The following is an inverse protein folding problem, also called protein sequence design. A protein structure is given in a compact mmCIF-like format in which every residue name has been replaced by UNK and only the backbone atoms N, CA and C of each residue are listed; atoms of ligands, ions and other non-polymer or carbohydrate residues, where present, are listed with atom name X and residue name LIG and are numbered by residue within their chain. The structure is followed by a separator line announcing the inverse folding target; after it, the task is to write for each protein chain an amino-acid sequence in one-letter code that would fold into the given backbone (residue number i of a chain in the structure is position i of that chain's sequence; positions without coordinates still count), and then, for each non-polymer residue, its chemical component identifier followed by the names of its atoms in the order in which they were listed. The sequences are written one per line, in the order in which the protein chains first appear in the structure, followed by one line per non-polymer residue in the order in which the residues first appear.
data_IF_294131568919
#
_entry.id   IF_294131568919
#
_cell.length_a   1.000
_cell.length_b   1.000
_cell.length_c   1.000
_cell.angle_alpha   90.00
_cell.angle_beta   90.00
_cell.angle_gamma   90.00
#
_symmetry.space_group_name_H-M   'P 1'
#
loop_
_entity.id
_entity.type
_entity.pdbx_description
1 polymer ?
#
# COMPACT_ATOMS: atom_id res chain seq x y z
N UNK A 1 -24.89 -71.48 57.46
CA UNK A 1 -24.11 -70.88 57.85
C UNK A 1 -22.84 -70.93 56.63
N UNK A 2 -22.76 -69.24 56.51
CA UNK A 2 -22.01 -68.46 56.01
C UNK A 2 -21.92 -68.86 54.15
N UNK A 3 -22.04 -67.89 53.42
CA UNK A 3 -21.85 -66.62 53.03
C UNK A 3 -22.37 -66.21 51.28
N UNK A 4 -22.82 -64.89 50.91
CA UNK A 4 -22.89 -64.26 49.84
C UNK A 4 -21.96 -64.57 48.37
N UNK A 5 -22.32 -64.39 47.35
CA UNK A 5 -21.70 -63.16 46.76
C UNK A 5 -23.18 -63.07 45.59
N UNK A 6 -23.34 -61.39 44.99
CA UNK A 6 -24.24 -61.15 43.76
C UNK A 6 -22.84 -60.84 42.97
N UNK A 7 -23.46 -60.96 41.57
CA UNK A 7 -23.02 -60.05 40.80
C UNK A 7 -24.69 -59.24 39.83
N UNK A 8 -24.27 -58.15 39.85
CA UNK A 8 -25.11 -57.51 38.91
C UNK A 8 -24.57 -57.27 37.22
N UNK A 9 -24.70 -57.70 36.13
CA UNK A 9 -25.16 -57.10 34.96
C UNK A 9 -24.92 -55.58 34.44
N UNK A 10 -23.61 -55.14 34.02
CA UNK A 10 -23.89 -53.59 33.78
C UNK A 10 -23.40 -53.80 32.87
N UNK A 11 -23.78 -53.80 31.31
CA UNK A 11 -23.99 -53.35 30.12
C UNK A 11 -23.14 -51.75 30.48
N UNK A 12 -21.69 -51.47 29.70
CA UNK A 12 -21.44 -50.01 29.68
C UNK A 12 -22.02 -49.75 28.34
N UNK A 13 -22.77 -48.33 28.32
CA UNK A 13 -23.10 -47.44 26.79
C UNK A 13 -21.64 -47.00 26.80
N UNK A 14 -20.95 -46.65 25.17
CA UNK A 14 -19.95 -46.13 25.13
C UNK A 14 -20.14 -44.80 24.52
N UNK A 15 -20.43 -43.78 24.99
CA UNK A 15 -20.55 -42.58 24.37
C UNK A 15 -19.07 -41.90 23.84
N UNK A 16 -19.31 -41.81 22.92
CA UNK A 16 -18.07 -41.45 21.65
C UNK A 16 -18.20 -39.84 21.88
N UNK A 17 -17.35 -39.07 22.52
CA UNK A 17 -16.98 -37.72 22.88
C UNK A 17 -15.76 -37.60 21.64
N UNK A 18 -16.87 -36.32 20.29
CA UNK A 18 -16.28 -35.96 19.18
C UNK A 18 -15.09 -35.13 19.82
N UNK A 19 -14.21 -34.88 19.92
CA UNK A 19 -13.22 -33.87 20.01
C UNK A 19 -13.20 -33.50 18.69
N UNK A 20 -13.75 -31.79 18.97
CA UNK A 20 -13.38 -30.62 18.11
C UNK A 20 -11.99 -29.77 17.95
N UNK A 21 -11.36 -30.42 16.90
CA UNK A 21 -10.32 -29.93 17.09
C UNK A 21 -10.21 -28.24 16.21
N UNK A 22 -10.16 -27.37 17.25
CA UNK A 22 -10.34 -25.88 16.78
C UNK A 22 -8.71 -25.47 16.33
N UNK A 23 -8.57 -25.43 14.87
CA UNK A 23 -7.47 -24.98 14.28
C UNK A 23 -7.38 -23.77 14.52
N UNK A 24 -6.00 -23.24 15.09
CA UNK A 24 -6.07 -21.64 15.31
C UNK A 24 -5.29 -21.79 13.97
N UNK A 25 -5.99 -20.65 13.42
CA UNK A 25 -5.99 -20.16 12.67
C UNK A 25 -4.38 -19.30 12.92
N UNK A 26 -3.28 -19.45 12.65
CA UNK A 26 -2.19 -18.34 12.84
C UNK A 26 -2.36 -17.16 12.01
N UNK A 27 -2.68 -16.16 12.61
CA UNK A 27 -2.52 -15.28 12.15
C UNK A 27 -0.94 -14.68 11.65
N UNK A 28 -1.15 -14.27 9.96
CA UNK A 28 0.10 -14.22 9.66
C UNK A 28 0.08 -12.68 10.77
N UNK A 29 2.09 -12.53 11.27
CA UNK A 29 2.50 -11.67 11.78
C UNK A 29 2.38 -10.50 10.71
N UNK A 30 1.90 -9.22 11.52
CA UNK A 30 1.43 -7.97 10.95
C UNK A 30 3.24 -7.88 10.02
N UNK A 31 2.89 -7.55 9.00
CA UNK A 31 4.39 -6.77 8.34
C UNK A 31 4.26 -5.23 8.58
N UNK A 32 4.86 -5.08 8.96
CA UNK A 32 5.28 -3.11 9.38
C UNK A 32 5.70 -2.33 7.97
N UNK A 33 5.18 -1.49 7.59
CA UNK A 33 5.33 -1.37 6.31
C UNK A 33 5.54 -2.13 5.06
N UNK A 34 4.49 -3.16 5.12
CA UNK A 34 4.27 -3.59 3.66
C UNK A 34 3.58 -2.98 2.55
N UNK A 35 4.31 -3.05 1.46
CA UNK A 35 3.78 -2.60 0.49
C UNK A 35 3.50 -3.45 -0.85
N UNK A 36 2.46 -3.10 -1.42
CA UNK A 36 1.33 -3.92 -2.73
C UNK A 36 1.83 -2.99 -4.09
N UNK A 37 3.02 -3.87 -4.16
CA UNK A 37 3.47 -3.68 -6.01
C UNK A 37 2.57 -4.14 -7.04
N UNK A 38 2.49 -3.12 -7.67
CA UNK A 38 1.13 -3.67 -8.65
C UNK A 38 0.32 -4.08 -8.14
N UNK A 39 -0.45 -3.49 -7.37
CA UNK A 39 -2.10 -3.94 -6.79
C UNK A 39 -2.92 -4.34 -7.69
N UNK A 40 -3.01 -3.90 -8.94
CA UNK A 40 -4.35 -4.09 -10.23
C UNK A 40 -3.84 -5.49 -10.57
N UNK A 41 -2.88 -6.68 -10.14
CA UNK A 41 -2.90 -7.59 -10.31
C UNK A 41 -3.60 -8.66 -9.58
N UNK A 42 -3.51 -8.03 -8.58
CA UNK A 42 -4.34 -8.77 -7.70
C UNK A 42 -5.72 -9.74 -7.57
N UNK A 43 -5.88 -10.63 -7.29
CA UNK A 43 -7.60 -10.99 -7.38
C UNK A 43 -8.82 -10.12 -6.98
N UNK A 44 -8.34 -9.27 -5.69
CA UNK A 44 -9.35 -8.18 -5.47
C UNK A 44 -8.37 -7.08 -4.85
N UNK A 45 -7.86 -6.19 -6.20
CA UNK A 45 -7.45 -4.94 -5.88
C UNK A 45 -7.63 -4.20 -4.75
N UNK A 46 -6.79 -3.53 -4.70
CA UNK A 46 -7.08 -2.34 -3.09
C UNK A 46 -7.27 -3.85 -1.76
N UNK A 47 -8.58 -4.33 -2.07
CA UNK A 47 -9.02 -4.63 -0.79
C UNK A 47 -7.90 -5.88 0.30
N UNK A 48 -7.35 -6.95 -0.88
CA UNK A 48 -6.03 -7.27 -0.22
C UNK A 48 -5.29 -6.89 0.70
N UNK A 49 -4.70 -5.77 -0.25
CA UNK A 49 -3.59 -5.04 0.57
C UNK A 49 -4.46 -3.93 1.58
N UNK A 50 -5.59 -2.96 2.05
CA UNK A 50 -6.12 -2.94 3.01
C UNK A 50 -6.34 -3.36 4.17
N UNK A 51 -7.00 -5.41 4.07
CA UNK A 51 -7.59 -5.81 5.21
C UNK A 51 -5.89 -6.14 5.62
N UNK A 52 -4.97 -6.50 5.28
CA UNK A 52 -3.65 -7.10 5.77
C UNK A 52 -2.99 -5.51 6.21
N UNK A 53 -3.64 -4.03 6.35
CA UNK A 53 -2.80 -2.49 6.36
C UNK A 53 -1.93 -2.47 6.06
N UNK A 54 -1.42 -2.88 5.11
CA UNK A 54 -0.02 -2.08 3.95
C UNK A 54 -0.21 -0.48 3.95
N UNK A 55 1.08 -0.47 4.37
CA UNK A 55 1.36 1.13 3.95
C UNK A 55 1.38 1.78 2.92
N UNK A 56 1.70 0.73 1.92
CA UNK A 56 1.63 1.55 0.39
C UNK A 56 1.28 0.54 -0.22
N UNK A 57 0.66 0.95 -1.44
CA UNK A 57 0.15 0.54 -2.44
C UNK A 57 0.41 0.94 -4.03
N UNK A 58 1.07 0.58 -5.13
CA UNK A 58 1.38 1.13 -6.54
C UNK A 58 0.21 0.81 -7.34
N UNK A 59 0.18 1.87 -8.00
CA UNK A 59 -0.58 1.30 -9.48
C UNK A 59 -0.52 2.26 -10.87
N UNK A 60 -0.19 1.17 -11.59
CA UNK A 60 0.78 1.37 -12.83
C UNK A 60 -0.67 2.66 -13.71
N UNK A 61 -0.44 3.63 -14.54
CA UNK A 61 -1.54 4.42 -14.90
C UNK A 61 -1.35 4.63 -16.42
N UNK A 62 -2.04 4.50 -17.53
CA UNK A 62 -1.96 4.99 -18.90
C UNK A 62 -3.05 6.16 -19.19
N UNK A 63 -2.63 7.07 -19.36
CA UNK A 63 -3.37 8.35 -19.99
C UNK A 63 -3.73 7.52 -21.64
N UNK A 64 -5.48 7.58 -21.33
CA UNK A 64 -5.97 7.01 -23.06
C UNK A 64 -7.48 8.36 -23.22
N UNK A 65 -7.19 9.09 -24.25
CA UNK A 65 -8.22 10.33 -23.95
C UNK A 65 -8.27 11.16 -22.67
N UNK A 66 -9.17 11.19 -21.60
CA UNK A 66 -9.37 11.88 -20.83
C UNK A 66 -9.51 11.10 -19.36
N UNK A 67 -9.07 9.68 -19.83
CA UNK A 67 -9.40 8.83 -18.49
C UNK A 67 -7.76 8.19 -18.05
N UNK A 68 -7.49 7.90 -16.69
CA UNK A 68 -6.36 7.48 -16.21
C UNK A 68 -6.50 5.69 -15.96
N UNK A 69 -6.73 4.78 -16.91
CA UNK A 69 -6.72 3.47 -17.16
C UNK A 69 -5.43 2.54 -16.25
N UNK A 70 -5.52 1.62 -15.95
CA UNK A 70 -5.27 0.40 -15.27
C UNK A 70 -4.41 -0.34 -15.40
N UNK A 71 -3.02 -1.09 -16.07
CA UNK A 71 -2.69 -1.94 -15.97
C UNK A 71 -0.95 -2.03 -16.33
N UNK A 72 -0.48 -3.30 -16.21
CA UNK A 72 1.00 -3.18 -16.72
C UNK A 72 1.16 -2.74 -18.26
N UNK A 73 0.50 -2.52 -18.89
CA UNK A 73 0.59 -2.28 -20.14
C UNK A 73 -0.53 -2.04 -21.35
N UNK A 74 -0.58 -1.19 -21.82
CA UNK A 74 -1.53 -1.51 -23.34
C UNK A 74 -2.47 -2.64 -23.80
N UNK A 75 -2.18 -3.12 -23.43
CA UNK A 75 -2.93 -4.60 -23.75
C UNK A 75 -3.70 -5.01 -23.18
N UNK A 76 -3.88 -4.49 -21.37
CA UNK A 76 -4.53 -4.89 -20.21
C UNK A 76 -5.50 -4.04 -20.07
N UNK A 77 -5.37 -2.69 -20.79
CA UNK A 77 -6.39 -1.80 -20.79
C UNK A 77 -7.84 -2.05 -20.67
N UNK A 78 -8.79 -1.94 -20.42
CA UNK A 78 -10.25 -2.23 -20.20
C UNK A 78 -10.83 -1.11 -19.56
N UNK A 79 -12.11 -0.54 -20.44
CA UNK A 79 -13.24 0.16 -20.22
C UNK A 79 -12.93 0.70 -19.23
N UNK A 80 -13.79 -0.33 -18.02
CA UNK A 80 -14.33 -0.38 -16.29
C UNK A 80 -12.92 -0.08 -15.51
N UNK A 81 -11.63 -0.50 -15.98
CA UNK A 81 -10.29 -0.88 -15.25
C UNK A 81 -9.71 0.90 -15.27
N UNK A 82 -10.00 2.09 -14.18
CA UNK A 82 -9.43 3.14 -13.89
C UNK A 82 -9.26 3.06 -13.19
N UNK A 83 -8.10 4.02 -12.28
CA UNK A 83 -8.35 4.28 -11.20
C UNK A 83 -8.94 4.95 -10.05
N UNK A 84 -9.98 5.35 -10.55
CA UNK A 84 -11.21 6.34 -10.21
C UNK A 84 -11.89 4.95 -9.57
N UNK A 85 -12.22 3.99 -10.60
CA UNK A 85 -13.42 2.45 -10.67
C UNK A 85 -12.44 1.46 -9.30
N UNK A 86 -10.94 1.63 -9.80
CA UNK A 86 -9.94 0.54 -8.77
C UNK A 86 -9.85 0.62 -7.29
N UNK A 87 -10.26 2.06 -7.60
CA UNK A 87 -8.87 3.02 -6.21
C UNK A 87 -9.73 3.86 -5.38
N UNK A 88 -9.55 5.00 -6.30
CA UNK A 88 -10.18 6.34 -5.19
C UNK A 88 -11.29 5.96 -5.05
N UNK A 89 -12.60 5.85 -6.37
CA UNK A 89 -13.75 5.73 -5.73
C UNK A 89 -13.94 5.23 -4.29
N UNK A 90 -13.48 3.13 -4.37
CA UNK A 90 -13.85 2.64 -3.21
C UNK A 90 -12.79 3.23 -2.04
N UNK A 91 -11.59 3.96 -2.54
CA UNK A 91 -11.34 4.51 -1.04
C UNK A 91 -11.77 5.57 -0.44
N UNK A 92 -12.68 6.42 -1.01
CA UNK A 92 -13.59 7.05 -0.85
C UNK A 92 -15.04 7.09 -0.20
N UNK A 93 -15.58 5.82 -0.64
CA UNK A 93 -17.04 5.23 -0.01
C UNK A 93 -15.92 5.00 1.17
N UNK A 94 -14.68 4.19 1.62
CA UNK A 94 -14.32 3.49 2.90
C UNK A 94 -13.85 4.33 3.79
N UNK A 95 -12.98 5.84 3.32
CA UNK A 95 -13.24 6.96 4.29
C UNK A 95 -14.72 7.61 4.74
N UNK A 96 -15.45 7.82 3.59
CA UNK A 96 -16.95 8.42 4.15
C UNK A 96 -17.80 6.98 5.25
N UNK A 97 -17.54 6.31 4.82
CA UNK A 97 -17.94 5.27 6.08
C UNK A 97 -17.13 5.21 7.26
N UNK A 98 -16.17 5.48 7.27
CA UNK A 98 -15.01 4.90 8.71
C UNK A 98 -14.71 6.69 9.25
N UNK A 99 -15.80 7.13 8.75
CA UNK A 99 -15.64 9.03 9.77
C UNK A 99 -14.21 9.99 9.22
N UNK A 100 -13.83 9.61 7.93
CA UNK A 100 -13.02 10.13 7.58
C UNK A 100 -11.18 9.74 7.53
N UNK A 101 -11.44 8.27 7.91
CA UNK A 101 -10.40 7.37 8.00
C UNK A 101 -10.38 6.27 6.92
N UNK A 102 -9.02 5.65 6.64
CA UNK A 102 -8.99 4.51 5.91
C UNK A 102 -8.88 3.07 6.75
N UNK A 103 -7.96 3.54 7.38
CA UNK A 103 -7.76 2.64 8.91
C UNK A 103 -7.79 2.49 10.28
N UNK A 104 -8.16 2.04 11.06
CA UNK A 104 -8.18 2.27 12.42
C UNK A 104 -7.32 3.19 12.75
N UNK A 105 -6.33 2.99 12.88
CA UNK A 105 -5.12 3.06 13.36
C UNK A 105 -4.60 4.50 12.99
N UNK A 106 -5.55 5.28 11.79
CA UNK A 106 -5.77 6.61 11.36
C UNK A 106 -4.08 6.70 10.41
N UNK A 107 -3.87 6.06 10.13
CA UNK A 107 -2.71 6.54 9.46
C UNK A 107 -2.83 6.15 8.32
N UNK A 108 -2.39 6.64 7.72
CA UNK A 108 -2.56 7.17 6.33
C UNK A 108 -1.59 6.39 5.32
N UNK A 109 -2.54 6.00 4.16
CA UNK A 109 -2.19 4.92 2.98
C UNK A 109 -1.50 5.72 1.67
N UNK A 110 -0.28 5.31 1.48
CA UNK A 110 0.43 5.86 0.55
C UNK A 110 -0.51 5.11 -0.35
N UNK A 111 -0.59 6.19 -1.94
CA UNK A 111 -1.00 5.86 -2.98
C UNK A 111 -0.01 6.24 -4.31
N UNK A 112 1.04 5.52 -4.39
CA UNK A 112 2.16 5.48 -5.81
C UNK A 112 1.11 5.02 -6.82
N UNK A 113 0.94 6.15 -7.47
CA UNK A 113 0.57 6.44 -9.33
C UNK A 113 1.93 6.55 -10.17
N UNK A 114 2.11 5.29 -10.56
CA UNK A 114 3.18 5.06 -11.63
C UNK A 114 2.69 5.17 -12.93
N UNK A 115 3.04 6.71 -13.55
CA UNK A 115 2.51 7.32 -14.94
C UNK A 115 3.53 6.40 -15.84
N UNK A 116 2.73 6.20 -16.87
CA UNK A 116 3.32 4.98 -18.09
C UNK A 116 3.34 5.56 -19.18
N UNK A 117 2.77 6.55 -19.08
CA UNK A 117 2.34 7.34 -20.37
C UNK A 117 2.58 8.75 -20.27
N UNK A 118 3.26 9.65 -21.16
CA UNK A 118 3.83 11.30 -21.19
C UNK A 118 3.25 11.90 -19.81
N UNK A 119 4.34 12.64 -18.73
CA UNK A 119 4.20 13.16 -17.69
C UNK A 119 3.03 14.26 -17.30
N UNK A 120 3.47 15.51 -17.99
CA UNK A 120 2.49 16.15 -17.88
C UNK A 120 1.37 16.36 -18.48
N UNK A 121 0.46 15.39 -19.38
CA UNK A 121 -0.92 15.38 -19.80
C UNK A 121 -1.45 14.36 -18.43
N UNK A 122 -0.78 13.28 -18.23
CA UNK A 122 -1.28 12.40 -17.34
C UNK A 122 -2.00 13.34 -15.64
N UNK A 123 -0.80 14.02 -15.72
CA UNK A 123 -0.49 14.78 -14.67
C UNK A 123 -1.69 15.66 -14.41
N UNK A 124 -2.23 16.05 -15.33
CA UNK A 124 -3.32 16.95 -15.71
C UNK A 124 -4.35 16.54 -15.25
N UNK A 125 -4.83 15.44 -16.26
CA UNK A 125 -5.80 14.29 -16.02
C UNK A 125 -6.14 13.99 -14.33
N UNK A 126 -5.11 13.56 -14.18
CA UNK A 126 -4.91 12.96 -12.27
C UNK A 126 -5.30 13.99 -11.43
N UNK A 127 -4.62 15.25 -11.64
CA UNK A 127 -5.43 16.24 -10.68
C UNK A 127 -6.85 16.76 -10.46
N UNK A 128 -7.31 16.98 -12.12
CA UNK A 128 -8.53 17.22 -11.76
C UNK A 128 -9.17 15.80 -11.66
N UNK A 129 -8.89 14.55 -11.52
CA UNK A 129 -9.49 13.87 -10.82
C UNK A 129 -9.42 14.08 -9.35
N UNK A 130 -8.22 13.57 -8.70
CA UNK A 130 -8.16 14.21 -7.31
C UNK A 130 -9.22 15.12 -6.78
N UNK A 131 -9.16 16.35 -7.52
CA UNK A 131 -10.15 17.68 -6.56
C UNK A 131 -11.82 16.83 -6.63
N UNK A 132 -12.05 15.91 -7.03
CA UNK A 132 -12.96 14.90 -6.53
C UNK A 132 -12.94 14.68 -4.85
N UNK A 133 -11.79 14.09 -4.54
CA UNK A 133 -11.79 13.53 -3.40
C UNK A 133 -10.95 14.22 -2.57
N UNK A 134 -10.69 15.87 -2.70
CA UNK A 134 -10.00 16.74 -2.03
C UNK A 134 -9.93 16.28 -0.28
N UNK A 135 -10.96 15.99 0.52
CA UNK A 135 -11.15 15.79 1.85
C UNK A 135 -10.27 14.52 2.60
N UNK A 136 -10.35 13.50 1.65
CA UNK A 136 -9.63 11.96 1.72
C UNK A 136 -8.07 12.26 1.56
N UNK A 137 -7.62 13.09 0.52
CA UNK A 137 -6.30 13.36 0.34
C UNK A 137 -5.23 14.14 1.67
N UNK A 138 -4.28 13.58 1.55
CA UNK A 138 -3.23 14.26 2.26
C UNK A 138 -2.72 15.57 0.91
N UNK A 139 -2.93 16.91 1.48
CA UNK A 139 -2.36 18.26 0.64
C UNK A 139 -1.61 19.26 1.15
N UNK A 140 -0.63 19.74 0.53
CA UNK A 140 0.02 20.82 1.26
C UNK A 140 -0.76 22.20 0.56
N UNK A 141 -0.76 23.28 1.56
CA UNK A 141 -1.75 24.51 1.21
C UNK A 141 -0.60 25.07 1.74
N UNK A 142 -0.45 26.79 0.57
CA UNK A 142 1.27 27.25 0.47
C UNK A 142 2.18 26.53 0.82
N UNK A 143 2.06 26.60 2.12
CA UNK A 143 3.94 25.82 3.20
C UNK A 143 3.52 24.79 4.11
N UNK A 144 2.10 24.75 4.22
CA UNK A 144 1.76 23.55 4.94
C UNK A 144 0.90 22.44 4.75
N UNK A 145 1.19 21.03 5.70
CA UNK A 145 0.82 19.91 5.05
C UNK A 145 -0.35 20.03 5.75
N UNK A 146 -1.30 19.50 5.05
CA UNK A 146 -2.97 18.93 5.70
C UNK A 146 -3.02 17.72 6.03
N UNK A 147 -2.48 16.74 6.47
CA UNK A 147 -2.59 15.38 6.96
C UNK A 147 -4.24 14.84 6.51
N UNK A 148 -4.05 14.06 5.04
CA UNK A 148 -5.11 13.20 5.12
C UNK A 148 -4.98 11.78 5.28
N UNK A 149 -6.18 11.13 4.83
CA UNK A 149 -6.47 9.44 5.08
C UNK A 149 -5.46 8.60 4.27
N UNK A 150 -5.35 9.54 2.54
CA UNK A 150 -4.62 8.62 1.12
C UNK A 150 -3.82 9.94 0.89
N UNK A 151 -2.61 9.56 1.12
CA UNK A 151 -1.37 10.53 0.43
C UNK A 151 -0.79 9.90 -0.92
N UNK A 152 -0.81 10.90 -2.36
CA UNK A 152 -1.07 10.50 -3.44
C UNK A 152 0.83 10.55 -4.21
N UNK A 153 1.26 9.64 -4.38
CA UNK A 153 2.89 9.77 -4.91
C UNK A 153 3.01 9.66 -6.00
N UNK A 154 3.66 10.65 -7.10
CA UNK A 154 3.78 10.73 -8.61
C UNK A 154 5.45 9.28 -8.27
N UNK A 155 4.96 8.46 -9.02
CA UNK A 155 6.20 7.65 -9.50
C UNK A 155 6.04 7.72 -11.24
N UNK A 156 7.08 6.87 -11.67
CA UNK A 156 7.08 6.17 -13.31
C UNK A 156 7.50 7.72 -13.63
N UNK A 157 6.87 7.94 -15.29
CA UNK A 157 7.51 8.75 -16.20
C UNK A 157 6.36 10.25 -15.52
N UNK A 158 7.06 10.76 -14.31
CA UNK A 158 6.24 11.60 -13.45
C UNK A 158 7.07 13.06 -13.88
N UNK A 159 6.27 14.63 -13.64
CA UNK A 159 6.62 15.70 -13.40
C UNK A 159 8.14 16.07 -12.63
N UNK A 160 8.77 17.04 -13.34
CA UNK A 160 10.29 17.30 -12.59
C UNK A 160 9.85 18.19 -10.97
N UNK A 161 10.73 18.02 -10.49
CA UNK A 161 11.07 18.69 -9.08
C UNK A 161 10.69 20.52 -9.11
N UNK A 162 11.29 20.72 -10.60
CA UNK A 162 10.68 22.24 -10.97
C UNK A 162 9.68 22.58 -11.05
N UNK A 163 8.89 21.76 -12.00
CA UNK A 163 7.27 21.92 -11.95
C UNK A 163 6.41 22.10 -10.83
N UNK A 164 7.02 21.63 -9.50
CA UNK A 164 6.66 22.14 -8.44
C UNK A 164 7.31 23.10 -7.42
N UNK A 165 7.81 23.58 -7.52
CA UNK A 165 8.72 24.91 -7.15
C UNK A 165 7.40 25.80 -6.75
N UNK A 166 7.10 26.49 -7.45
CA UNK A 166 6.00 26.86 -7.57
C UNK A 166 4.47 26.46 -7.03
N UNK A 167 3.93 25.36 -7.42
CA UNK A 167 3.04 25.02 -6.96
C UNK A 167 2.65 24.43 -5.51
N UNK A 168 2.38 25.61 -5.03
CA UNK A 168 1.86 25.97 -3.29
C UNK A 168 0.89 24.90 -2.60
N UNK A 169 -0.04 24.93 -4.05
CA UNK A 169 -1.20 24.06 -3.37
C UNK A 169 -1.33 22.92 -4.18
N UNK A 170 -0.88 21.86 -3.84
CA UNK A 170 -1.11 20.65 -4.44
C UNK A 170 -1.66 19.54 -3.63
N UNK A 171 -2.24 18.31 -4.13
CA UNK A 171 -2.87 17.20 -3.68
C UNK A 171 -1.49 15.65 -4.26
N UNK A 172 -0.61 16.39 -4.28
CA UNK A 172 0.36 15.13 -4.85
C UNK A 172 1.73 15.50 -4.16
N UNK A 173 2.56 13.98 -3.92
CA UNK A 173 4.12 14.12 -3.73
C UNK A 173 4.59 13.34 -4.83
N UNK A 174 5.58 13.83 -4.31
CA UNK A 174 7.29 13.01 -5.55
C UNK A 174 7.86 11.63 -5.19
N UNK A 175 7.96 10.91 -5.90
CA UNK A 175 8.82 9.58 -5.24
C UNK A 175 10.13 9.54 -6.02
N UNK A 176 11.16 9.35 -5.29
CA UNK A 176 12.54 10.03 -5.56
C UNK A 176 13.20 8.90 -6.09
N UNK A 177 14.06 8.91 -6.39
CA UNK A 177 15.14 8.03 -6.77
C UNK A 177 16.49 8.50 -6.37
N UNK A 178 17.35 6.92 -6.30
CA UNK A 178 18.76 7.00 -5.76
C UNK A 178 19.62 8.29 -6.04
N UNK A 179 19.54 9.35 -6.95
CA UNK A 179 20.43 10.06 -7.57
C UNK A 179 19.24 11.39 -6.52
N UNK A 180 18.69 11.47 -5.72
CA UNK A 180 17.89 12.45 -5.23
C UNK A 180 18.61 12.35 -3.39
N UNK A 181 19.06 11.53 -2.98
CA UNK A 181 19.73 11.11 -1.95
C UNK A 181 20.70 12.12 -1.66
N UNK A 182 20.97 13.12 -0.49
CA UNK A 182 21.90 14.03 -0.10
C UNK A 182 21.98 15.71 -0.55
N UNK A 183 20.17 15.61 -1.51
CA UNK A 183 20.23 16.92 -2.00
C UNK A 183 18.62 17.74 -1.16
N UNK A 184 18.81 17.34 -0.08
CA UNK A 184 18.18 18.05 1.37
C UNK A 184 16.72 18.37 0.76
N UNK A 185 16.00 17.78 -0.04
CA UNK A 185 14.78 17.97 -0.78
C UNK A 185 13.70 17.91 0.24
N UNK A 186 12.68 18.71 0.67
CA UNK A 186 11.62 18.63 1.19
C UNK A 186 10.79 17.35 1.09
N UNK A 187 10.37 16.68 2.58
CA UNK A 187 9.65 15.54 2.88
C UNK A 187 7.94 15.62 2.05
N UNK A 188 8.00 17.40 2.41
CA UNK A 188 6.65 17.85 1.61
C UNK A 188 6.96 18.04 0.41
N UNK A 189 8.42 17.84 -0.33
CA UNK A 189 7.80 17.38 -1.61
C UNK A 189 8.23 15.83 -2.35
N UNK A 190 8.54 15.08 -1.55
CA UNK A 190 9.21 13.87 -2.00
C UNK A 190 9.52 13.45 -0.58
N UNK A 191 8.04 12.73 0.18
CA UNK A 191 8.65 11.64 1.03
C UNK A 191 8.78 10.51 1.30
N UNK A 192 8.92 9.97 -0.36
CA UNK A 192 9.44 8.74 -0.12
C UNK A 192 10.77 8.36 -1.36
N UNK A 193 11.51 7.78 -1.37
CA UNK A 193 12.44 7.04 -2.23
C UNK A 193 12.59 6.19 -2.59
N UNK A 194 12.38 5.39 -3.85
CA UNK A 194 12.05 3.93 -4.27
C UNK A 194 13.95 4.00 -5.24
N UNK A 195 14.38 2.70 -4.92
CA UNK A 195 15.43 2.07 -5.54
C UNK A 195 15.62 0.91 -6.28
N UNK A 196 15.71 0.71 -6.64
CA UNK A 196 15.85 -1.18 -7.16
C UNK A 196 16.77 -1.50 -6.47
N UNK A 197 16.44 -2.34 -5.60
CA UNK A 197 17.32 -3.43 -4.49
C UNK A 197 18.34 -3.56 -5.18
N UNK A 198 18.54 -4.65 -6.62
CA UNK A 198 19.69 -5.15 -7.22
C UNK A 198 20.32 -4.38 -7.41
N UNK A 199 20.27 -2.99 -7.68
CA UNK A 199 21.14 -2.33 -8.50
C UNK A 199 22.48 -2.07 -7.17
N UNK A 200 22.18 -1.93 -6.00
CA UNK A 200 23.22 -1.47 -5.45
C UNK A 200 23.59 -2.90 -4.42
N UNK A 201 22.81 -3.89 -4.16
CA UNK A 201 22.46 -4.91 -2.58
C UNK A 201 22.40 -6.27 -3.57
N UNK A 202 22.84 -7.35 -2.99
CA UNK A 202 23.08 -8.62 -3.23
C UNK A 202 21.96 -9.53 -2.20
N UNK A 203 22.13 -8.93 -1.14
CA UNK A 203 21.18 -9.67 -0.17
C UNK A 203 19.38 -9.29 -0.82
N UNK A 204 18.85 -10.75 0.04
CA UNK A 204 17.93 -10.94 -1.00
C UNK A 204 17.18 -10.76 0.28
N UNK A 205 17.18 -10.59 1.57
CA UNK A 205 16.53 -10.70 3.12
C UNK A 205 16.37 -11.65 3.50
N UNK A 206 16.98 -12.82 3.34
CA UNK A 206 16.77 -13.78 3.58
C UNK A 206 18.56 -13.84 4.71
N UNK A 207 18.63 -14.25 5.95
CA UNK A 207 19.66 -14.48 6.81
C UNK A 207 20.42 -13.32 7.35
N UNK A 208 21.82 -13.40 7.45
CA UNK A 208 22.36 -12.06 7.83
C UNK A 208 23.39 -11.47 6.84
N UNK A 209 22.66 -9.95 6.38
CA UNK A 209 22.74 -9.04 5.50
C UNK A 209 24.90 -9.07 5.95
N UNK A 210 25.25 -9.17 4.51
CA UNK A 210 26.52 -8.84 4.38
C UNK A 210 27.10 -7.65 4.96
N UNK A 211 28.43 -7.57 5.08
CA UNK A 211 28.61 -6.27 6.39
C UNK A 211 28.71 -5.09 5.55
N UNK A 212 28.97 -5.01 4.34
CA UNK A 212 29.55 -4.01 3.66
C UNK A 212 28.61 -3.55 3.18
N UNK A 213 27.17 -4.52 2.51
CA UNK A 213 25.87 -4.06 2.23
C UNK A 213 25.19 -3.26 3.64
N UNK A 214 25.16 -3.53 4.85
CA UNK A 214 24.55 -2.83 5.62
C UNK A 214 25.34 -2.31 6.02
N UNK A 215 26.89 -1.51 6.15
CA UNK A 215 27.19 -0.27 5.69
C UNK A 215 27.08 0.55 4.91
N UNK A 216 26.25 0.10 3.66
CA UNK A 216 26.30 0.78 2.86
C UNK A 216 24.36 1.49 3.00
N UNK A 217 23.70 0.16 3.59
CA UNK A 217 22.59 0.68 3.78
C UNK A 217 22.07 1.66 4.74
N UNK A 218 23.21 1.27 5.79
CA UNK A 218 23.11 2.81 6.96
C UNK A 218 23.55 4.17 6.40
N UNK A 219 24.57 4.23 5.43
CA UNK A 219 25.04 5.37 4.84
C UNK A 219 23.93 6.36 4.37
N UNK A 220 23.34 5.07 3.42
CA UNK A 220 22.35 5.82 2.59
C UNK A 220 20.98 6.55 3.80
N UNK A 221 20.74 5.65 4.51
CA UNK A 221 19.77 5.97 5.17
C UNK A 221 20.19 7.42 6.21
N UNK A 222 21.41 7.21 6.56
CA UNK A 222 22.08 8.65 7.32
C UNK A 222 21.98 9.78 6.00
N UNK A 223 21.44 9.64 4.92
CA UNK A 223 21.54 11.20 4.08
C UNK A 223 20.09 11.10 3.43
N UNK A 224 19.17 10.67 4.13
CA UNK A 224 17.75 10.97 3.87
C UNK A 224 17.37 11.58 5.00
#
# INVERSE_FOLDING_TARGET
MILNIIIRCLVPVIMVFGILFSEKSLAQNIINNAHSHNDYLNKRPLYSALENNFKSIEVDVFLLKSDLYVGHNWLQLRKNKTIENLYLGPLWKLFNKNKGFIYQNKAPLFLLVDIKTTAEPTYDILKIILKKYTPMLTRVVSDSLVQGSVTIILSGNKPGLEDFKYNIDRFVFLDGRFSNISKNISNLLMPIISIDWSDHFQWNGLGIMPKKELILLNDIINKI
#
